data_IF_496818536113
#
_entry.id   IF_496818536113
#
_cell.length_a   1.000
_cell.length_b   1.000
_cell.length_c   1.000
_cell.angle_alpha   90.00
_cell.angle_beta   90.00
_cell.angle_gamma   90.00
#
_symmetry.space_group_name_H-M   'P 1'
#
loop_
_entity.id
_entity.type
_entity.pdbx_description
1 polymer ?
#
# COMPACT_ATOMS: atom_id res chain seq x y z
N UNK A 1 28.39 1.00 14.32
CA UNK A 1 28.62 2.27 13.93
C UNK A 1 27.30 3.19 14.09
N UNK A 2 27.65 4.69 13.95
CA UNK A 2 26.53 5.37 13.74
C UNK A 2 26.04 5.75 12.13
N UNK A 3 24.92 5.34 11.94
CA UNK A 3 24.56 5.62 10.70
C UNK A 3 24.97 7.20 9.66
N UNK A 4 25.41 6.80 8.91
CA UNK A 4 26.11 8.01 8.04
C UNK A 4 24.82 8.78 7.39
N UNK A 5 23.52 8.04 6.69
CA UNK A 5 22.32 8.69 6.02
C UNK A 5 21.23 8.08 6.36
N UNK A 6 20.40 8.58 6.62
CA UNK A 6 18.91 8.19 6.65
C UNK A 6 18.26 8.89 6.08
N UNK A 7 17.11 8.19 5.64
CA UNK A 7 16.02 8.20 4.45
C UNK A 7 14.55 8.44 5.37
N UNK A 8 13.68 8.80 5.50
CA UNK A 8 12.54 9.43 6.02
C UNK A 8 11.24 9.05 5.51
N UNK A 9 10.66 8.33 5.63
CA UNK A 9 8.90 9.02 5.21
C UNK A 9 7.92 8.97 5.97
N UNK A 10 7.49 10.22 6.51
CA UNK A 10 6.29 10.32 7.49
C UNK A 10 5.47 10.64 6.53
N UNK A 11 4.59 9.30 6.45
CA UNK A 11 2.99 9.38 6.03
C UNK A 11 1.94 10.19 7.36
N UNK A 12 0.71 10.20 6.48
CA UNK A 12 -0.35 10.13 7.52
C UNK A 12 -0.75 8.99 8.81
N UNK A 13 0.06 8.08 8.65
CA UNK A 13 -0.20 6.98 9.68
C UNK A 13 0.77 6.28 10.45
N UNK A 14 1.99 6.36 9.41
CA UNK A 14 3.39 5.79 9.76
C UNK A 14 4.63 6.42 9.15
N UNK A 15 5.91 6.32 10.20
CA UNK A 15 6.94 6.77 9.61
C UNK A 15 7.65 5.66 9.14
N UNK A 16 8.14 5.67 8.40
CA UNK A 16 9.27 4.82 7.93
C UNK A 16 10.57 5.28 7.56
N UNK A 17 11.87 4.46 8.17
CA UNK A 17 13.08 4.89 8.59
C UNK A 17 13.93 3.90 7.43
N UNK A 18 14.76 4.43 6.74
CA UNK A 18 16.17 3.44 6.24
C UNK A 18 16.89 3.64 6.87
N UNK A 19 18.36 3.50 7.02
CA UNK A 19 19.30 3.83 7.19
C UNK A 19 20.64 2.71 6.68
N UNK A 20 21.48 2.94 6.08
CA UNK A 20 22.65 1.87 5.63
C UNK A 20 24.07 1.87 6.73
N UNK A 21 23.99 0.54 6.94
CA UNK A 21 25.38 0.36 7.98
C UNK A 21 26.18 -0.76 7.43
N UNK A 22 27.27 -0.69 7.64
CA UNK A 22 28.29 -1.75 6.12
C UNK A 22 27.89 -2.19 5.19
N UNK A 23 27.24 -1.68 4.35
CA UNK A 23 26.70 -1.56 2.91
C UNK A 23 25.30 -2.77 2.99
N UNK A 24 24.89 -2.91 4.37
CA UNK A 24 23.01 -3.04 4.49
C UNK A 24 22.56 -1.96 4.97
N UNK A 25 21.42 -2.11 4.15
CA UNK A 25 19.84 -1.48 4.49
C UNK A 25 19.44 -2.15 5.57
N UNK A 26 18.80 -1.81 6.40
CA UNK A 26 18.14 -1.38 7.81
C UNK A 26 16.80 -0.72 7.87
N UNK A 27 15.71 -1.25 7.98
CA UNK A 27 14.80 -0.90 7.89
C UNK A 27 13.20 -0.95 9.27
N UNK A 28 13.04 0.32 9.74
CA UNK A 28 12.33 0.67 10.68
C UNK A 28 10.89 1.12 10.43
N UNK A 29 9.88 1.08 11.23
CA UNK A 29 8.74 1.53 10.99
C UNK A 29 8.34 2.18 12.54
N UNK A 30 7.53 2.76 12.48
CA UNK A 30 6.79 3.53 14.08
C UNK A 30 5.88 4.15 13.60
N UNK A 31 5.05 4.22 14.69
CA UNK A 31 3.47 4.62 14.89
C UNK A 31 3.75 6.41 14.99
N UNK A 32 2.94 7.17 14.49
CA UNK A 32 2.67 8.70 14.65
C UNK A 32 2.71 8.82 15.99
N UNK A 33 2.05 8.34 16.96
CA UNK A 33 1.58 8.62 18.14
C UNK A 33 2.83 8.71 19.25
N UNK A 34 4.05 8.04 18.70
CA UNK A 34 4.91 7.83 19.39
C UNK A 34 5.95 8.91 18.47
N UNK A 35 6.08 9.74 17.48
CA UNK A 35 6.81 10.51 16.77
C UNK A 35 7.52 11.27 17.63
N UNK A 36 7.21 11.94 18.51
CA UNK A 36 8.01 12.66 19.47
C UNK A 36 9.19 12.20 20.01
N UNK A 37 8.71 11.43 20.92
CA UNK A 37 9.95 10.58 21.89
C UNK A 37 10.94 9.79 20.37
N UNK A 38 10.07 8.57 19.23
CA UNK A 38 10.97 8.48 18.38
C UNK A 38 12.42 9.24 17.45
N UNK A 39 11.49 10.59 17.80
CA UNK A 39 12.63 11.73 16.70
C UNK A 39 13.54 12.29 17.74
N UNK A 40 13.16 12.30 18.95
CA UNK A 40 14.29 12.73 20.06
C UNK A 40 15.45 11.59 20.09
N UNK A 41 14.72 10.69 20.24
CA UNK A 41 15.96 9.18 20.35
C UNK A 41 16.97 9.36 18.99
N UNK A 42 16.21 9.50 18.31
CA UNK A 42 16.94 9.27 16.21
C UNK A 42 18.28 10.19 16.58
N UNK A 43 17.78 11.74 16.72
CA UNK A 43 18.38 12.90 16.43
C UNK A 43 19.64 12.97 18.00
N UNK A 44 19.06 12.14 18.82
CA UNK A 44 20.39 12.23 19.84
C UNK A 44 21.51 11.15 19.58
N UNK A 45 20.93 9.97 18.88
CA UNK A 45 21.84 8.60 18.33
C UNK A 45 22.33 8.51 16.79
N UNK A 46 22.07 9.90 16.06
CA UNK A 46 22.12 9.41 14.72
C UNK A 46 23.06 10.74 14.65
N UNK A 47 23.49 11.60 15.69
CA UNK A 47 24.03 13.05 15.62
C UNK A 47 25.48 12.95 14.88
N UNK A 48 24.92 13.65 13.84
CA UNK A 48 25.97 13.55 12.93
C UNK A 48 25.93 12.93 11.27
N UNK A 49 24.39 12.14 11.38
CA UNK A 49 23.80 11.89 10.17
C UNK A 49 23.09 13.14 9.07
N UNK A 50 23.18 12.97 7.91
CA UNK A 50 22.87 13.39 7.13
C UNK A 50 21.54 12.97 6.28
N UNK A 51 19.96 13.78 6.69
CA UNK A 51 18.86 13.29 6.88
C UNK A 51 18.20 13.68 5.18
N UNK A 52 17.62 12.72 4.80
CA UNK A 52 16.25 13.09 3.54
C UNK A 52 14.85 12.58 4.23
N UNK A 53 13.55 13.56 3.74
CA UNK A 53 12.61 13.49 4.35
C UNK A 53 11.53 13.78 3.16
N UNK A 54 10.76 12.67 3.31
CA UNK A 54 9.52 12.89 2.65
C UNK A 54 8.07 12.46 3.23
N UNK A 55 6.75 12.54 2.35
CA UNK A 55 5.59 12.22 2.92
C UNK A 55 5.10 13.07 3.79
N UNK A 56 3.52 13.40 3.98
CA UNK A 56 3.26 14.51 4.11
C UNK A 56 3.68 15.70 5.90
N UNK A 57 4.15 14.71 6.03
CA UNK A 57 4.74 15.26 7.57
C UNK A 57 6.08 15.31 7.65
N UNK A 58 6.78 15.25 6.40
CA UNK A 58 7.77 15.94 5.78
C UNK A 58 8.29 17.27 7.09
N UNK A 59 7.95 18.12 6.29
CA UNK A 59 8.17 19.71 6.90
C UNK A 59 7.72 20.00 8.24
N UNK A 60 7.11 19.16 9.06
CA UNK A 60 7.18 19.07 10.68
C UNK A 60 8.32 18.62 11.44
N UNK A 61 8.59 17.18 10.38
CA UNK A 61 9.95 16.84 11.03
C UNK A 61 10.98 17.57 10.96
N UNK A 62 11.23 18.58 9.38
CA UNK A 62 11.99 19.25 9.40
C UNK A 62 12.68 20.13 10.12
N UNK A 63 11.60 21.00 10.84
CA UNK A 63 10.97 22.01 11.32
C UNK A 63 11.46 21.68 13.08
N UNK A 64 11.03 20.75 13.49
CA UNK A 64 11.13 20.23 14.83
C UNK A 64 12.33 19.37 15.09
N UNK A 65 12.72 19.12 14.11
CA UNK A 65 13.57 17.52 14.80
C UNK A 65 15.30 17.71 13.58
N UNK A 66 14.96 18.09 12.41
CA UNK A 66 15.80 18.16 11.54
C UNK A 66 16.19 19.07 10.75
N UNK A 67 16.61 20.18 11.27
CA UNK A 67 16.55 21.31 9.95
C UNK A 67 17.21 21.58 9.12
N UNK A 68 18.15 20.82 8.87
CA UNK A 68 18.80 20.61 7.95
C UNK A 68 18.53 19.48 7.03
N UNK A 69 17.93 19.12 7.48
CA UNK A 69 17.25 17.59 6.56
C UNK A 69 16.92 18.08 5.13
N UNK A 70 17.13 17.74 3.79
CA UNK A 70 16.33 17.81 2.49
C UNK A 70 15.12 17.37 2.43
N UNK A 71 13.98 18.01 1.84
CA UNK A 71 13.00 17.72 1.64
C UNK A 71 12.98 17.13 0.25
N UNK A 72 12.04 15.69 -0.25
CA UNK A 72 12.11 14.84 -1.59
C UNK A 72 10.57 14.90 -1.82
N UNK A 73 10.17 14.87 -2.59
CA UNK A 73 8.57 14.58 -3.29
C UNK A 73 8.17 12.84 -2.91
N UNK A 74 7.15 13.06 -1.88
CA UNK A 74 6.66 11.83 -1.60
C UNK A 74 6.90 10.84 -3.27
N UNK A 75 6.04 11.55 -4.01
CA UNK A 75 5.86 10.59 -5.42
C UNK A 75 6.96 10.41 -5.87
N UNK A 76 7.86 11.31 -6.26
CA UNK A 76 9.58 10.89 -7.09
C UNK A 76 10.15 9.88 -5.63
N UNK A 77 10.00 10.12 -4.25
CA UNK A 77 10.63 9.06 -3.48
C UNK A 77 10.53 7.75 -3.58
N UNK A 78 9.16 7.95 -3.54
CA UNK A 78 8.38 6.01 -3.86
C UNK A 78 8.54 5.78 -5.18
N UNK A 79 8.83 6.52 -6.07
CA UNK A 79 8.78 5.46 -7.62
C UNK A 79 10.36 5.23 -7.66
N UNK A 80 11.03 6.07 -7.21
CA UNK A 80 12.86 5.98 -7.30
C UNK A 80 12.97 4.84 -6.29
N UNK A 81 12.72 4.80 -5.08
CA UNK A 81 12.85 4.15 -4.58
C UNK A 81 12.23 2.69 -4.39
N UNK A 82 10.76 2.14 -5.23
CA UNK A 82 10.74 1.10 -5.43
C UNK A 82 11.51 0.90 -6.94
N UNK A 83 12.40 1.27 -7.62
CA UNK A 83 12.64 0.86 -8.53
C UNK A 83 14.20 0.52 -8.31
N UNK A 84 14.54 1.01 -7.34
CA UNK A 84 16.05 0.67 -6.44
C UNK A 84 15.68 -0.61 -5.56
N UNK A 85 14.46 -0.93 -5.22
CA UNK A 85 14.43 -2.26 -4.15
C UNK A 85 13.97 -2.92 -5.84
N UNK A 86 13.08 -2.98 -6.86
CA UNK A 86 13.23 -3.74 -7.50
C UNK A 86 14.76 -4.22 -8.46
N UNK A 87 15.42 -3.50 -8.26
CA UNK A 87 16.69 -3.36 -8.85
C UNK A 87 17.57 -4.54 -7.95
N UNK A 88 17.58 -4.15 -6.76
CA UNK A 88 17.96 -5.23 -5.41
C UNK A 88 18.10 -6.88 -5.65
N UNK A 89 16.23 -6.95 -6.33
CA UNK A 89 15.78 -8.45 -6.44
C UNK A 89 16.29 -8.80 -7.22
N UNK A 90 16.98 -8.32 -8.27
CA UNK A 90 17.85 -8.39 -9.78
C UNK A 90 16.37 -8.49 -10.86
N UNK A 91 15.37 -7.84 -9.98
CA UNK A 91 14.26 -7.28 -11.22
C UNK A 91 14.18 -6.01 -11.90
N UNK A 92 14.49 -5.94 -13.39
CA UNK A 92 14.19 -4.52 -13.85
C UNK A 92 13.37 -4.55 -15.32
N UNK A 93 11.81 -3.42 -14.86
CA UNK A 93 10.62 -3.35 -16.03
C UNK A 93 11.08 -1.89 -16.45
N UNK A 94 11.17 -1.56 -17.77
CA UNK A 94 11.19 -0.42 -18.14
C UNK A 94 10.20 0.65 -17.80
N UNK A 95 8.96 -0.22 -18.54
CA UNK A 95 7.27 0.27 -18.57
C UNK A 95 6.76 -0.64 -17.51
N UNK A 96 6.11 0.27 -16.35
CA UNK A 96 4.87 -0.62 -15.41
C UNK A 96 4.21 0.35 -15.15
N UNK A 97 2.98 0.07 -14.22
CA UNK A 97 2.12 1.18 -13.30
C UNK A 97 2.96 0.24 -11.83
N UNK A 98 3.13 1.47 -11.20
CA UNK A 98 3.29 1.48 -9.78
C UNK A 98 2.34 1.83 -9.10
N UNK A 99 1.67 1.00 -8.10
CA UNK A 99 0.66 0.90 -7.39
C UNK A 99 0.82 1.46 -5.92
N UNK A 100 1.12 2.09 -5.04
CA UNK A 100 1.44 2.38 -4.18
C UNK A 100 0.10 2.74 -3.24
N UNK A 101 -0.28 1.53 -2.03
CA UNK A 101 -1.35 1.42 -1.30
C UNK A 101 -1.02 1.81 0.05
N UNK A 102 -1.06 2.89 0.41
CA UNK A 102 -0.81 3.65 1.43
C UNK A 102 -1.78 3.83 2.48
N UNK A 103 -2.05 4.71 2.82
CA UNK A 103 -3.26 5.58 3.53
C UNK A 103 -4.93 5.73 2.70
N UNK A 104 -4.16 6.42 1.33
CA UNK A 104 -5.16 6.00 0.21
C UNK A 104 -4.04 5.57 -1.08
N UNK A 105 -4.65 5.26 -2.29
CA UNK A 105 -3.73 4.56 -3.08
C UNK A 105 -3.44 5.79 -4.48
N UNK A 106 -1.96 5.83 -4.94
CA UNK A 106 -1.35 6.36 -5.85
C UNK A 106 -1.21 5.52 -6.84
N UNK A 107 -1.16 5.96 -8.31
CA UNK A 107 -0.79 5.07 -9.34
C UNK A 107 -0.27 5.57 -10.23
N UNK A 108 0.92 5.79 -10.62
CA UNK A 108 2.22 5.63 -11.32
C UNK A 108 2.54 5.41 -12.82
N UNK A 109 2.43 6.10 -13.92
CA UNK A 109 2.94 5.21 -15.10
C UNK A 109 4.45 5.27 -14.49
N UNK A 110 5.47 4.16 -15.01
CA UNK A 110 6.94 4.73 -15.40
C UNK A 110 7.24 4.37 -16.27
N UNK A 111 7.49 5.22 -17.47
CA UNK A 111 8.79 5.04 -19.09
C UNK A 111 9.18 5.47 -18.89
N UNK A 112 10.51 4.29 -19.03
CA UNK A 112 11.78 4.60 -19.48
C UNK A 112 12.82 5.23 -18.45
N UNK A 113 12.77 4.95 -17.09
CA UNK A 113 12.50 5.69 -15.86
C UNK A 113 12.13 7.02 -15.29
N UNK A 114 11.39 7.39 -16.11
CA UNK A 114 10.69 8.56 -16.08
C UNK A 114 8.98 8.47 -15.06
N UNK A 115 8.62 8.79 -14.31
CA UNK A 115 7.56 8.68 -13.63
C UNK A 115 6.32 9.85 -14.16
N UNK A 116 5.19 9.42 -14.05
CA UNK A 116 3.99 10.36 -14.11
C UNK A 116 2.73 9.95 -13.08
N UNK A 117 2.78 10.82 -12.42
CA UNK A 117 0.91 10.40 -11.69
C UNK A 117 -0.11 10.80 -12.37
N UNK A 118 -0.59 9.43 -12.61
CA UNK A 118 -2.05 8.91 -13.04
C UNK A 118 -3.06 9.43 -12.68
N UNK A 119 -3.35 8.63 -11.76
CA UNK A 119 -4.28 8.97 -10.67
C UNK A 119 -4.37 8.69 -9.10
N UNK A 120 -5.18 9.12 -8.29
CA UNK A 120 -5.30 8.66 -7.12
C UNK A 120 -6.61 8.28 -6.60
N UNK A 121 -6.62 7.38 -5.32
CA UNK A 121 -8.20 7.09 -4.57
C UNK A 121 -7.67 6.79 -3.24
N UNK A 122 -8.77 7.79 -2.77
CA UNK A 122 -9.23 7.48 -0.94
C UNK A 122 -9.14 6.27 -0.69
N UNK A 123 -9.37 5.23 -1.45
CA UNK A 123 -9.74 3.84 -0.95
C UNK A 123 -8.54 3.47 -0.89
N UNK A 124 -7.72 2.58 0.20
CA UNK A 124 -6.32 2.12 1.15
C UNK A 124 -6.38 1.94 2.32
N UNK A 125 -5.04 1.85 2.99
CA UNK A 125 -5.33 1.02 4.31
C UNK A 125 -6.06 2.09 5.37
N UNK A 126 -6.54 3.37 5.18
CA UNK A 126 -6.50 4.40 5.79
C UNK A 126 -8.29 3.53 6.21
N UNK A 127 -8.47 3.31 4.60
CA UNK A 127 -10.14 2.99 4.53
C UNK A 127 -10.44 1.62 5.18
N UNK A 128 -9.89 0.61 5.15
CA UNK A 128 -9.58 -0.47 5.97
C UNK A 128 -9.32 -0.47 7.22
N UNK A 129 -9.05 0.46 7.53
CA UNK A 129 -9.32 0.75 9.35
C UNK A 129 -10.21 1.56 9.47
N UNK A 130 -10.54 2.88 8.99
CA UNK A 130 -12.06 3.16 9.69
C UNK A 130 -12.85 2.76 9.11
N UNK A 131 -13.27 1.65 8.01
CA UNK A 131 -14.25 0.94 8.00
C UNK A 131 -14.29 -0.41 8.55
N UNK A 132 -13.00 -0.43 8.79
CA UNK A 132 -12.94 -2.00 10.08
C UNK A 132 -13.15 -1.58 10.76
N UNK A 133 -13.23 -0.67 11.57
CA UNK A 133 -13.98 0.13 13.09
C UNK A 133 -15.12 0.53 13.29
N UNK A 134 -15.95 1.40 12.33
CA UNK A 134 -17.01 0.81 12.02
C UNK A 134 -17.91 -0.57 11.91
N UNK A 135 -17.41 -1.46 11.32
CA UNK A 135 -18.01 -2.97 10.75
C UNK A 135 -17.95 -3.94 11.91
N UNK A 136 -16.67 -3.52 13.06
CA UNK A 136 -16.37 -4.23 14.70
C UNK A 136 -16.39 -4.38 15.23
N UNK A 137 -15.86 -2.57 15.62
CA UNK A 137 -14.99 -1.91 16.97
C UNK A 137 -13.75 -1.80 17.23
N UNK A 138 -13.23 -2.66 15.56
CA UNK A 138 -11.98 -2.88 16.42
C UNK A 138 -10.61 -1.93 15.53
N UNK A 139 -9.88 -0.85 16.29
CA UNK A 139 -8.81 -0.37 15.50
C UNK A 139 -7.46 -1.60 15.20
N UNK A 140 -7.03 -2.17 15.78
CA UNK A 140 -6.04 -2.78 15.47
C UNK A 140 -5.69 -3.27 13.98
N UNK A 141 -4.80 -2.84 13.00
CA UNK A 141 -4.54 -3.22 11.91
C UNK A 141 -4.63 -5.13 11.75
N UNK A 142 -3.61 -5.30 12.53
CA UNK A 142 -3.40 -6.90 12.63
C UNK A 142 -4.42 -7.93 12.79
N UNK A 143 -5.42 -7.38 13.63
CA UNK A 143 -6.17 -7.82 13.98
C UNK A 143 -7.34 -7.89 13.12
N UNK A 144 -7.88 -6.98 12.77
CA UNK A 144 -9.03 -6.50 11.42
C UNK A 144 -8.33 -7.57 10.06
N UNK A 145 -7.12 -8.07 10.08
CA UNK A 145 -6.19 -8.61 8.79
C UNK A 145 -6.37 -10.20 9.35
N UNK A 146 -6.28 -10.31 10.56
CA UNK A 146 -6.80 -11.77 11.60
C UNK A 146 -8.04 -12.18 11.17
N UNK A 147 -9.09 -11.20 11.33
CA UNK A 147 -10.60 -11.55 11.14
C UNK A 147 -10.64 -11.64 9.75
N UNK A 148 -10.57 -10.63 8.68
CA UNK A 148 -10.20 -10.60 7.24
C UNK A 148 -10.24 -12.63 6.95
N UNK A 149 -9.16 -12.44 7.34
CA UNK A 149 -8.37 -14.53 7.06
C UNK A 149 -9.15 -15.28 7.35
N UNK A 150 -9.84 -15.13 8.47
CA UNK A 150 -10.91 -16.27 8.84
C UNK A 150 -12.75 -15.99 8.25
N UNK A 151 -12.53 -15.13 7.62
CA UNK A 151 -13.93 -14.77 7.21
C UNK A 151 -13.97 -15.26 5.45
N UNK A 152 -15.27 -15.39 4.98
CA UNK A 152 -15.58 -15.57 3.63
C UNK A 152 -16.43 -14.16 3.13
N UNK A 153 -15.86 -13.46 2.30
CA UNK A 153 -16.37 -12.79 1.00
C UNK A 153 -17.54 -12.59 0.64
N UNK A 154 -17.80 -14.00 -0.31
CA UNK A 154 -18.90 -14.36 -0.80
C UNK A 154 -20.11 -14.62 0.71
N UNK A 155 -20.17 -14.64 1.75
CA UNK A 155 -20.91 -14.28 2.51
C UNK A 155 -21.94 -13.46 2.94
N UNK A 156 -20.90 -11.98 2.56
CA UNK A 156 -21.23 -10.83 2.87
C UNK A 156 -21.99 -10.31 1.61
N UNK A 157 -20.72 -10.50 0.03
CA UNK A 157 -21.10 -10.00 -1.06
C UNK A 157 -22.20 -10.75 -1.72
N UNK A 158 -22.42 -9.91 -2.83
CA UNK A 158 -23.57 -9.87 -3.68
C UNK A 158 -22.75 -11.07 -5.13
N UNK A 159 -22.72 -12.09 -5.02
CA UNK A 159 -22.39 -12.46 -6.45
C UNK A 159 -23.14 -12.38 -7.44
N UNK A 160 -22.09 -12.66 -8.82
CA UNK A 160 -23.48 -12.76 -10.24
C UNK A 160 -24.29 -14.28 -10.30
N UNK A 161 -23.94 -14.82 -9.74
CA UNK A 161 -24.57 -16.53 -9.68
C UNK A 161 -25.72 -16.01 -8.60
N UNK A 162 -26.06 -15.24 -7.34
CA UNK A 162 -27.15 -14.92 -7.17
C UNK A 162 -27.87 -14.16 -7.78
N UNK A 163 -27.50 -13.54 -8.48
CA UNK A 163 -28.64 -12.45 -9.28
C UNK A 163 -29.34 -13.41 -10.03
N UNK A 164 -28.85 -14.15 -10.95
CA UNK A 164 -28.95 -15.08 -12.47
C UNK A 164 -29.71 -16.58 -11.73
N UNK A 165 -29.65 -16.72 -10.91
CA UNK A 165 -30.29 -18.09 -10.51
C UNK A 165 -31.81 -18.20 -10.59
N UNK A 166 -32.16 -19.28 -10.76
CA UNK A 166 -31.50 -20.31 -11.47
C UNK A 166 -31.15 -20.71 -13.13
N UNK A 167 -30.90 -19.53 -13.30
CA UNK A 167 -30.20 -19.44 -15.21
C UNK A 167 -29.14 -19.36 -15.01
N UNK A 168 -28.32 -19.97 -15.92
CA UNK A 168 -26.61 -19.46 -16.14
C UNK A 168 -26.85 -18.19 -16.36
N UNK A 169 -25.57 -17.32 -15.59
CA UNK A 169 -25.63 -15.98 -16.04
C UNK A 169 -23.97 -15.74 -16.88
N UNK A 170 -24.21 -14.65 -17.72
CA UNK A 170 -23.37 -14.17 -18.91
C UNK A 170 -22.34 -14.23 -18.75
N UNK A 171 -21.71 -13.61 -17.59
CA UNK A 171 -20.16 -14.07 -17.15
C UNK A 171 -19.99 -14.68 -16.13
N UNK A 172 -18.85 -14.69 -15.43
CA UNK A 172 -18.57 -15.49 -14.27
C UNK A 172 -19.30 -15.44 -13.13
N UNK A 173 -20.08 -16.48 -12.72
CA UNK A 173 -21.17 -16.44 -11.67
C UNK A 173 -20.32 -16.14 -9.89
N UNK A 174 -19.03 -16.16 -9.93
CA UNK A 174 -18.18 -15.84 -9.22
C UNK A 174 -17.68 -14.55 -8.76
N UNK A 175 -18.18 -13.69 -9.77
CA UNK A 175 -17.78 -12.22 -9.94
C UNK A 175 -18.42 -11.67 -8.60
N UNK A 176 -17.59 -10.57 -7.95
CA UNK A 176 -18.81 -9.96 -7.45
C UNK A 176 -19.81 -8.79 -8.24
N UNK A 177 -21.28 -9.12 -7.91
CA UNK A 177 -21.94 -8.13 -8.34
C UNK A 177 -22.12 -6.35 -7.75
N UNK A 178 -22.26 -7.62 -6.12
CA UNK A 178 -22.53 -5.67 -5.07
C UNK A 178 -21.44 -6.64 -4.26
N UNK A 179 -20.21 -6.01 -3.55
CA UNK A 179 -19.63 -5.74 -2.28
C UNK A 179 -21.02 -5.83 -1.00
N UNK A 180 -21.41 -6.27 -0.11
CA UNK A 180 -22.06 -6.21 0.68
C UNK A 180 -23.30 -6.34 0.56
N UNK A 181 -23.27 -6.83 -0.38
CA UNK A 181 -24.75 -6.86 -1.08
C UNK A 181 -25.66 -7.87 -0.29
N UNK A 182 -25.09 -8.59 0.12
CA UNK A 182 -26.15 -9.93 1.39
C UNK A 182 -26.42 -9.57 2.62
N UNK A 183 -25.56 -8.06 3.10
CA UNK A 183 -25.37 -7.68 4.26
C UNK A 183 -27.20 -7.39 4.39
N UNK A 184 -27.72 -6.28 3.66
CA UNK A 184 -29.04 -5.87 3.87
C UNK A 184 -29.82 -7.35 3.94
N UNK A 185 -29.78 -8.32 3.88
CA UNK A 185 -31.05 -9.23 3.70
C UNK A 185 -30.43 -10.80 4.79
N UNK A 186 -29.35 -10.28 5.27
CA UNK A 186 -28.73 -11.44 6.09
C UNK A 186 -28.26 -10.97 7.74
N UNK A 187 -28.61 -10.70 8.31
CA UNK A 187 -28.53 -10.28 9.68
C UNK A 187 -27.18 -11.18 10.38
N UNK A 188 -27.01 -12.46 10.06
CA UNK A 188 -25.92 -12.95 10.47
C UNK A 188 -24.62 -13.03 9.63
N UNK A 189 -24.38 -12.53 9.24
CA UNK A 189 -22.87 -11.83 8.70
C UNK A 189 -21.80 -11.84 9.49
N UNK A 190 -21.04 -12.62 9.89
CA UNK A 190 -20.07 -12.54 10.70
C UNK A 190 -19.22 -11.03 10.65
N UNK A 191 -18.40 -10.91 11.66
CA UNK A 191 -17.35 -9.50 11.78
C UNK A 191 -16.53 -10.50 10.20
N UNK A 192 -15.62 -11.15 10.57
CA UNK A 192 -14.65 -12.54 9.92
C UNK A 192 -15.28 -11.57 8.30
N UNK A 193 -16.69 -12.24 7.95
CA UNK A 193 -17.05 -12.08 6.77
C UNK A 193 -16.96 -10.33 6.12
N UNK A 194 -17.47 -9.81 6.96
CA UNK A 194 -17.81 -7.96 6.96
C UNK A 194 -16.48 -7.76 6.43
N UNK A 195 -15.03 -8.53 7.25
CA UNK A 195 -13.93 -7.94 6.92
C UNK A 195 -13.51 -8.60 5.68
N UNK A 196 -13.43 -9.66 5.62
CA UNK A 196 -13.21 -10.39 4.37
C UNK A 196 -13.39 -9.62 2.72
N UNK A 197 -14.88 -9.28 2.72
CA UNK A 197 -15.47 -8.23 2.07
C UNK A 197 -15.03 -7.06 1.98
N UNK A 198 -15.07 -6.29 2.77
CA UNK A 198 -14.30 -5.10 2.72
C UNK A 198 -12.68 -5.48 2.36
N UNK A 199 -12.32 -6.25 2.91
CA UNK A 199 -10.86 -6.74 1.91
C UNK A 199 -10.61 -6.74 0.20
N UNK A 200 -11.77 -7.32 0.19
CA UNK A 200 -12.01 -7.82 -1.20
C UNK A 200 -12.37 -6.43 -2.15
N UNK A 201 -13.38 -5.94 -1.52
CA UNK A 201 -14.01 -4.34 -2.17
C UNK A 201 -12.49 -3.29 -2.66
N UNK A 202 -11.90 -3.59 -1.66
CA UNK A 202 -10.55 -2.51 -1.36
C UNK A 202 -9.57 -3.37 -2.79
N UNK A 203 -9.62 -4.42 -2.89
CA UNK A 203 -8.52 -4.94 -3.70
C UNK A 203 -9.22 -4.89 -5.01
N UNK A 204 -10.68 -4.88 -5.42
CA UNK A 204 -11.53 -4.87 -6.71
C UNK A 204 -11.54 -3.42 -7.21
N UNK A 205 -11.86 -2.86 -6.32
CA UNK A 205 -11.37 -0.88 -7.11
C UNK A 205 -10.22 -0.82 -7.51
N UNK A 206 -8.78 -1.09 -6.52
CA UNK A 206 -7.95 -0.89 -7.40
C UNK A 206 -7.28 -1.65 -8.38
N UNK A 207 -7.96 -2.32 -8.33
CA UNK A 207 -7.56 -3.51 -9.61
C UNK A 207 -8.30 -2.96 -11.06
N UNK A 208 -9.50 -2.70 -10.81
CA UNK A 208 -10.37 -2.08 -11.95
C UNK A 208 -9.73 -0.39 -12.04
N UNK A 209 -9.36 0.22 -11.08
CA UNK A 209 -8.48 1.44 -11.39
C UNK A 209 -7.15 1.35 -12.39
N UNK A 210 -6.52 0.26 -11.96
CA UNK A 210 -4.93 -0.07 -12.59
C UNK A 210 -5.64 -0.47 -13.33
N UNK A 211 -6.18 -1.46 -14.07
CA UNK A 211 -6.81 -1.79 -15.28
C UNK A 211 -7.24 -0.64 -16.35
N UNK A 212 -7.68 0.36 -16.02
CA UNK A 212 -8.25 1.47 -16.81
C UNK A 212 -6.58 2.34 -17.23
N UNK A 213 -6.17 2.53 -16.21
CA UNK A 213 -4.68 2.68 -16.47
C UNK A 213 -3.81 2.36 -17.39
N UNK A 214 -3.80 0.63 -17.25
CA UNK A 214 -2.85 0.27 -17.34
C UNK A 214 -3.37 -0.16 -19.20
N UNK A 215 -5.11 -0.16 -19.88
CA UNK A 215 -5.43 -0.03 -21.09
C UNK A 215 -4.83 1.11 -21.46
N UNK A 216 -5.46 2.64 -21.11
CA UNK A 216 -5.19 3.73 -21.81
C UNK A 216 -3.75 3.93 -22.28
N UNK A 217 -2.31 3.30 -21.33
CA UNK A 217 -1.42 3.91 -21.70
C UNK A 217 -0.38 1.85 -21.93
N UNK A 218 -1.32 1.46 -22.73
CA UNK A 218 -1.08 -0.32 -23.15
C UNK A 218 0.26 -0.64 -22.29
N UNK A 219 0.06 -0.93 -20.82
CA UNK A 219 0.64 -1.49 -19.84
C UNK A 219 0.64 -3.05 -19.57
N UNK A 220 0.99 -3.62 -19.24
CA UNK A 220 0.55 -4.86 -18.98
C UNK A 220 1.39 -5.55 -17.27
N UNK A 221 2.26 -4.71 -17.49
CA UNK A 221 3.12 -5.01 -15.99
C UNK A 221 2.47 -4.21 -14.99
N UNK A 222 2.19 -4.14 -13.93
CA UNK A 222 1.18 -3.54 -12.72
C UNK A 222 2.37 -4.10 -10.87
N UNK A 223 3.18 -3.00 -10.50
CA UNK A 223 3.89 -3.61 -9.30
C UNK A 223 3.05 -2.86 -8.37
N UNK A 224 3.14 -3.49 -7.29
CA UNK A 224 2.40 -3.08 -5.77
C UNK A 224 3.14 -2.89 -4.42
N UNK A 225 3.13 -1.53 -4.12
CA UNK A 225 3.86 -1.41 -2.74
C UNK A 225 2.67 -0.62 -1.76
N UNK A 226 3.65 -0.56 -0.77
CA UNK A 226 2.82 0.15 0.29
C UNK A 226 2.65 -0.41 2.08
N UNK A 227 2.34 0.04 3.11
CA UNK A 227 2.16 -0.77 4.05
C UNK A 227 0.99 -1.72 4.14
N UNK A 228 -0.31 -1.23 3.81
CA UNK A 228 -1.27 -1.73 3.29
C UNK A 228 -0.86 -3.54 2.93
N UNK A 229 0.07 -3.58 2.42
CA UNK A 229 0.16 -4.77 2.03
C UNK A 229 1.02 -5.71 2.84
N UNK A 230 1.53 -5.11 4.22
CA UNK A 230 2.41 -5.66 4.94
C UNK A 230 1.75 -6.44 5.59
N UNK A 231 1.72 -7.81 6.00
CA UNK A 231 1.23 -8.89 6.75
C UNK A 231 -0.25 -8.90 6.02
N UNK A 232 -0.58 -8.71 5.30
CA UNK A 232 -1.90 -8.48 4.71
C UNK A 232 -1.79 -9.87 3.53
N UNK A 233 -1.60 -10.53 3.82
CA UNK A 233 -1.82 -11.74 3.07
C UNK A 233 -2.99 -12.27 1.87
N UNK A 234 -4.38 -12.30 2.64
CA UNK A 234 -5.50 -12.11 1.66
C UNK A 234 -5.60 -10.89 0.43
N UNK A 235 -5.10 -9.38 1.38
CA UNK A 235 -5.38 -8.29 0.23
C UNK A 235 -4.20 -8.76 -0.91
N UNK A 236 -2.81 -9.25 -0.71
CA UNK A 236 -2.14 -9.54 -1.51
C UNK A 236 -2.77 -10.64 -2.76
N UNK A 237 -2.95 -11.84 -1.96
CA UNK A 237 -3.65 -12.71 -3.04
C UNK A 237 -5.39 -12.29 -3.63
N UNK A 238 -5.90 -11.65 -3.04
CA UNK A 238 -6.75 -10.91 -3.99
C UNK A 238 -6.17 -10.03 -5.08
N UNK A 239 -5.47 -8.75 -4.80
CA UNK A 239 -5.16 -7.83 -6.10
C UNK A 239 -4.40 -8.78 -7.04
N UNK A 240 -3.20 -10.06 -6.78
CA UNK A 240 -2.77 -10.71 -7.52
C UNK A 240 -3.49 -11.65 -8.43
N UNK A 241 -5.30 -12.23 -7.91
CA UNK A 241 -5.84 -12.77 -8.96
C UNK A 241 -6.63 -12.34 -9.58
N UNK A 242 -7.70 -10.97 -9.50
CA UNK A 242 -8.02 -10.10 -9.73
C UNK A 242 -6.86 -9.46 -11.17
N UNK A 243 -6.15 -9.25 -10.24
CA UNK A 243 -4.98 -8.30 -11.85
C UNK A 243 -4.63 -9.51 -12.97
N UNK A 244 -4.18 -10.95 -12.49
CA UNK A 244 -4.07 -11.87 -13.46
C UNK A 244 -5.26 -12.59 -14.11
N UNK A 245 -6.63 -12.23 -13.46
CA UNK A 245 -8.00 -12.70 -14.59
C UNK A 245 -8.47 -11.40 -15.65
N UNK A 246 -7.76 -10.02 -15.04
CA UNK A 246 -7.72 -9.33 -16.12
C UNK A 246 -6.40 -9.23 -17.28
N UNK A 247 -5.69 -10.36 -17.35
CA UNK A 247 -4.75 -10.32 -18.24
C UNK A 247 -3.40 -8.90 -18.22
N UNK A 248 -3.47 -9.21 -16.66
CA UNK A 248 -2.21 -8.01 -16.56
C UNK A 248 -1.42 -9.36 -15.18
N UNK A 249 -0.31 -9.03 -15.44
CA UNK A 249 1.11 -9.18 -14.64
C UNK A 249 1.23 -8.50 -13.37
N UNK A 250 0.69 -9.00 -12.31
CA UNK A 250 1.43 -8.37 -10.73
C UNK A 250 2.62 -8.80 -10.31
N UNK A 251 2.98 -7.61 -9.85
CA UNK A 251 4.42 -7.80 -9.20
C UNK A 251 4.53 -7.35 -7.73
N UNK A 252 5.34 -7.89 -6.90
CA UNK A 252 5.21 -7.13 -5.59
C UNK A 252 6.61 -7.13 -5.15
N UNK A 253 7.42 -6.11 -4.43
CA UNK A 253 8.55 -5.84 -4.13
C UNK A 253 8.44 -5.99 -2.38
N UNK A 254 9.78 -6.86 -2.27
CA UNK A 254 10.08 -7.07 -0.87
C UNK A 254 10.45 -5.28 -0.33
N UNK A 255 9.94 -5.46 0.94
CA UNK A 255 9.93 -4.01 1.46
C UNK A 255 9.20 -2.77 1.09
N UNK A 256 8.74 -3.49 0.15
CA UNK A 256 8.16 -2.32 -0.88
C UNK A 256 7.31 -0.73 -0.18
N UNK A 257 7.05 -1.46 1.21
CA UNK A 257 6.62 -0.34 2.03
C UNK A 257 7.46 0.82 2.90
N UNK A 258 8.77 0.77 2.36
CA UNK A 258 9.90 1.55 2.69
C UNK A 258 10.49 2.23 1.49
N UNK A 259 9.27 2.24 0.26
CA UNK A 259 10.05 2.66 -1.16
C UNK A 259 10.52 4.15 -0.88
N UNK A 260 9.29 4.93 -0.22
CA UNK A 260 9.25 6.59 -0.32
C UNK A 260 10.48 6.93 0.48
N UNK A 261 10.94 5.86 2.10
CA UNK A 261 12.14 6.16 2.82
C UNK A 261 13.67 5.94 1.93
N UNK A 262 13.22 4.71 1.17
CA UNK A 262 14.45 4.09 0.71
C UNK A 262 14.35 5.54 -0.80
N UNK A 263 13.86 6.19 -1.54
CA UNK A 263 13.56 7.00 -2.61
C UNK A 263 14.23 8.72 -1.83
N UNK A 264 13.99 8.85 -0.79
CA UNK A 264 14.12 10.07 0.38
C UNK A 264 16.13 9.46 0.54
N UNK A 265 16.50 8.65 1.05
CA UNK A 265 17.61 7.77 1.42
C UNK A 265 18.18 8.36 -0.16
N UNK A 266 18.26 8.02 -1.02
CA UNK A 266 18.73 7.86 -2.84
C UNK A 266 19.29 9.52 -2.92
N UNK A 267 18.41 10.37 -1.89
CA UNK A 267 18.52 11.90 -2.50
C UNK A 267 19.88 12.28 -1.71
N UNK A 268 20.73 12.27 -0.77
CA UNK A 268 21.44 11.95 0.17
C UNK A 268 23.03 11.68 -0.77
#
# INVERSE_FOLDING_TARGET
>A
MRPDKVGIDAGGTLLKMVYEESSRFHYKTYSMDNLQSSMKWLKMTASGASFALTGGQSEFLKNDFFPNAITVSEFKANCEGAAFLMNQEGRTKENYLLINIGTGTSIYLIKAREYTRLLGSAIGGGTFLGLGKLLTGETDFSKLVSLARKGEAAAADLLVKDIYHPSKPPIDGSLTASNFGKVRINEKVSNEDKIASLTNMIAETIVLLSMQSASHHQIKDIVYIGNTLKNNKLLKNRLEHYTKMLGLNPFFIQNGEYSGAVGAFLSL
#
